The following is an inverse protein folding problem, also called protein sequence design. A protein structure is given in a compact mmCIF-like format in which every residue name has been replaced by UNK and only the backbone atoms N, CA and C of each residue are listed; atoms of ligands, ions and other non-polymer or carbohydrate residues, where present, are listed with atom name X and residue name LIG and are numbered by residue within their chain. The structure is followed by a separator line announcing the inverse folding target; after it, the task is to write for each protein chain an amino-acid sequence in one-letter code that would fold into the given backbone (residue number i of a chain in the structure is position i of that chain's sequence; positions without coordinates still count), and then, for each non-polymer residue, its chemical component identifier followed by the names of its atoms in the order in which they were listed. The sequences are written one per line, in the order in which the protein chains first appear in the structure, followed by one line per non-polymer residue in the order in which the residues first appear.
data_IF_696249519077
#
_entry.id   IF_696249519077
#
_cell.length_a   1.000
_cell.length_b   1.000
_cell.length_c   1.000
_cell.angle_alpha   90.00
_cell.angle_beta   90.00
_cell.angle_gamma   90.00
#
_symmetry.space_group_name_H-M   'P 1'
#
loop_
_entity.id
_entity.type
_entity.pdbx_description
1 polymer ?
#
# COMPACT_ATOMS: atom_id res chain seq x y z
N UNK A 1 37.43 0.91 -36.62
CA UNK A 1 37.08 0.66 -34.46
C UNK A 1 35.80 -0.32 -34.88
N UNK A 2 35.87 -0.80 -33.60
CA UNK A 2 34.60 -1.71 -32.76
C UNK A 2 34.47 -1.60 -31.61
N UNK A 3 33.56 -1.21 -31.14
CA UNK A 3 33.14 -0.89 -29.44
C UNK A 3 32.33 -2.25 -28.93
N UNK A 4 32.63 -2.34 -28.26
CA UNK A 4 32.39 -3.55 -27.44
C UNK A 4 31.20 -3.40 -26.23
N UNK A 5 30.26 -4.69 -25.80
CA UNK A 5 29.54 -3.98 -24.49
C UNK A 5 30.36 -5.23 -23.47
N UNK A 6 30.14 -4.63 -22.39
CA UNK A 6 30.70 -4.88 -21.05
C UNK A 6 29.75 -5.66 -20.22
N UNK A 7 29.98 -5.86 -18.77
CA UNK A 7 29.13 -6.52 -18.26
C UNK A 7 29.05 -5.79 -16.96
N UNK A 8 29.28 -4.49 -16.50
CA UNK A 8 29.33 -3.62 -15.51
C UNK A 8 27.79 -4.48 -13.80
N UNK A 9 28.48 -4.13 -12.61
CA UNK A 9 27.97 -4.42 -11.25
C UNK A 9 27.73 -2.86 -11.19
N UNK A 10 26.58 -2.68 -10.86
CA UNK A 10 26.47 -1.09 -9.88
C UNK A 10 26.64 -1.10 -8.85
N UNK A 11 27.41 0.10 -8.67
CA UNK A 11 28.21 0.72 -7.35
C UNK A 11 29.75 -0.06 -7.46
N UNK A 12 30.32 -0.56 -8.25
CA UNK A 12 31.37 -1.75 -8.53
C UNK A 12 32.02 -0.31 -9.49
N UNK A 13 33.40 -0.07 -9.31
CA UNK A 13 34.45 0.99 -10.25
C UNK A 13 35.10 -0.54 -11.34
N UNK A 14 34.49 -0.66 -12.22
CA UNK A 14 35.10 -1.63 -13.03
C UNK A 14 36.45 -1.24 -14.51
N UNK A 15 37.22 -1.80 -14.48
CA UNK A 15 38.11 -1.53 -15.63
C UNK A 15 37.67 -2.27 -16.96
N UNK A 16 37.61 -1.71 -18.37
CA UNK A 16 36.53 -2.49 -19.13
C UNK A 16 37.00 -2.30 -20.52
N UNK A 17 37.22 -3.44 -21.27
CA UNK A 17 37.84 -3.20 -22.50
C UNK A 17 36.71 -2.96 -23.01
N UNK A 18 36.53 -1.71 -23.87
CA UNK A 18 35.55 -1.12 -24.42
C UNK A 18 35.47 -0.69 -25.99
N UNK A 19 36.87 -0.63 -26.60
CA UNK A 19 37.04 -0.93 -27.90
C UNK A 19 38.12 -1.42 -28.22
N UNK A 20 38.08 -2.14 -29.67
CA UNK A 20 38.95 -2.80 -30.60
C UNK A 20 39.57 -1.53 -31.90
N UNK A 21 40.81 -0.35 -31.78
CA UNK A 21 40.57 0.04 -33.00
C UNK A 21 41.69 -0.68 -34.16
N UNK A 22 41.90 -0.36 -35.04
CA UNK A 22 43.02 -0.83 -36.11
C UNK A 22 43.21 0.40 -37.43
N UNK A 23 44.37 0.41 -37.37
CA UNK A 23 44.89 1.50 -38.28
C UNK A 23 45.93 0.91 -39.43
N UNK A 24 46.12 1.06 -40.53
CA UNK A 24 47.52 0.50 -41.15
C UNK A 24 48.78 0.91 -41.22
N UNK A 25 49.09 2.34 -40.60
CA UNK A 25 50.09 2.91 -40.64
C UNK A 25 50.61 3.14 -39.62
N UNK A 26 49.73 3.91 -38.47
CA UNK A 26 49.86 4.59 -37.07
C UNK A 26 49.74 3.39 -35.60
N UNK A 27 50.02 3.75 -34.48
CA UNK A 27 50.15 2.89 -33.61
C UNK A 27 49.32 3.68 -32.66
N UNK A 28 48.66 3.30 -31.48
CA UNK A 28 47.70 3.60 -30.23
C UNK A 28 48.24 4.68 -29.73
N UNK A 29 49.53 5.34 -29.77
CA UNK A 29 50.40 6.43 -28.84
C UNK A 29 49.82 7.87 -30.21
N UNK A 30 49.67 7.54 -31.50
CA UNK A 30 48.96 8.53 -32.41
C UNK A 30 47.68 9.14 -31.98
N UNK A 31 46.97 8.47 -31.39
CA UNK A 31 45.16 8.01 -30.82
C UNK A 31 44.92 8.64 -29.51
N UNK A 32 43.84 9.48 -29.32
CA UNK A 32 42.85 10.10 -27.76
C UNK A 32 41.67 9.04 -28.30
N UNK A 33 40.97 8.75 -26.99
CA UNK A 33 39.94 7.76 -27.25
C UNK A 33 39.28 8.85 -26.52
N UNK A 34 37.60 9.36 -26.94
CA UNK A 34 36.82 9.90 -26.28
C UNK A 34 35.70 8.47 -25.67
N UNK A 35 35.48 8.33 -24.19
CA UNK A 35 34.30 6.97 -24.07
C UNK A 35 32.93 8.45 -23.57
N UNK A 36 32.10 7.99 -23.69
CA UNK A 36 30.33 8.11 -23.69
C UNK A 36 29.69 6.78 -23.40
N UNK A 37 29.66 6.86 -21.46
CA UNK A 37 29.35 5.79 -20.71
C UNK A 37 27.40 5.64 -21.43
N UNK A 38 27.11 6.56 -22.00
CA UNK A 38 25.72 6.68 -21.62
C UNK A 38 24.79 6.67 -20.86
N UNK A 39 25.17 6.81 -19.65
CA UNK A 39 24.53 6.83 -18.10
C UNK A 39 24.47 8.45 -18.12
N UNK A 40 24.76 9.65 -18.78
CA UNK A 40 25.11 11.00 -18.48
C UNK A 40 25.97 11.43 -17.91
N UNK A 41 26.97 10.75 -17.18
CA UNK A 41 28.09 10.97 -16.53
C UNK A 41 29.29 11.76 -17.85
N UNK A 42 30.39 12.66 -17.04
CA UNK A 42 31.28 12.93 -17.83
C UNK A 42 32.18 11.39 -18.42
N UNK A 43 32.16 12.07 -19.95
CA UNK A 43 33.33 11.42 -20.66
C UNK A 43 34.90 10.73 -20.27
N UNK A 44 35.25 9.59 -20.43
CA UNK A 44 36.26 9.25 -19.91
C UNK A 44 37.43 9.47 -21.34
N UNK A 45 38.57 10.34 -21.36
CA UNK A 45 39.37 10.86 -21.82
C UNK A 45 40.48 9.63 -22.01
N UNK A 46 40.98 9.13 -22.91
CA UNK A 46 42.27 7.94 -22.20
C UNK A 46 43.05 8.27 -24.03
N UNK A 47 44.25 8.32 -23.68
CA UNK A 47 44.90 7.87 -25.28
C UNK A 47 45.24 6.29 -25.51
N UNK A 48 44.96 6.06 -26.60
CA UNK A 48 45.08 4.43 -27.21
C UNK A 48 45.55 3.79 -27.05
N UNK A 49 46.40 3.97 -25.65
CA UNK A 49 47.71 2.65 -25.36
C UNK A 49 46.70 1.47 -24.55
N UNK A 50 47.02 0.39 -25.14
CA UNK A 50 47.16 -0.57 -24.02
C UNK A 50 47.79 -0.72 -23.18
N UNK A 51 46.83 -0.60 -21.65
CA UNK A 51 47.43 -0.98 -20.20
C UNK A 51 46.94 -2.20 -20.00
N UNK A 52 47.80 -3.20 -19.56
CA UNK A 52 49.20 -3.13 -19.57
C UNK A 52 49.67 -4.42 -20.97
N UNK A 53 49.73 -3.50 -21.96
CA UNK A 53 51.02 -4.28 -22.89
C UNK A 53 51.76 -3.41 -23.26
N UNK A 54 53.18 -4.33 -23.56
CA UNK A 54 53.99 -3.45 -24.58
C UNK A 54 53.65 -3.21 -25.72
N UNK A 55 54.29 -2.16 -26.28
CA UNK A 55 53.82 -1.44 -27.39
C UNK A 55 54.44 -1.92 -28.60
N UNK A 56 54.51 -3.02 -29.19
CA UNK A 56 54.86 -3.45 -30.05
C UNK A 56 54.48 -3.84 -31.50
N UNK A 57 52.92 -3.95 -31.08
CA UNK A 57 51.96 -4.13 -32.04
C UNK A 57 51.38 -2.77 -32.70
N UNK A 58 51.68 -2.71 -34.11
CA UNK A 58 51.31 -1.52 -35.20
C UNK A 58 49.46 -1.61 -35.29
N UNK A 59 49.04 -2.61 -34.88
CA UNK A 59 47.57 -2.69 -34.72
C UNK A 59 47.13 -4.24 -35.43
N UNK A 60 45.75 -4.51 -34.56
CA UNK A 60 45.22 -3.64 -33.77
C UNK A 60 45.65 -3.48 -32.48
N UNK A 61 44.54 -2.74 -31.30
CA UNK A 61 45.04 -2.01 -30.14
C UNK A 61 43.71 -2.08 -29.66
N UNK A 62 43.39 -2.01 -28.30
CA UNK A 62 42.44 -1.86 -27.82
C UNK A 62 42.22 -0.76 -26.45
N UNK A 63 41.18 -0.15 -26.36
CA UNK A 63 40.76 0.74 -25.20
C UNK A 63 40.10 0.51 -24.56
N UNK A 64 40.68 0.86 -23.15
CA UNK A 64 40.32 0.36 -21.79
C UNK A 64 39.93 1.43 -20.77
N UNK A 65 38.91 1.52 -20.09
CA UNK A 65 38.54 3.05 -19.15
C UNK A 65 37.99 2.21 -18.38
N UNK A 66 38.26 2.81 -16.73
CA UNK A 66 37.33 2.50 -15.47
C UNK A 66 35.97 3.23 -15.39
N UNK A 67 35.35 3.01 -15.29
CA UNK A 67 33.78 3.58 -14.80
C UNK A 67 33.09 2.86 -13.88
N UNK A 68 31.79 3.54 -13.20
CA UNK A 68 31.22 2.88 -12.24
C UNK A 68 29.67 3.08 -12.29
N UNK A 69 28.87 2.47 -12.60
CA UNK A 69 27.61 3.15 -13.03
C UNK A 69 26.87 2.84 -11.64
N UNK A 70 25.99 4.08 -11.42
CA UNK A 70 25.95 4.25 -9.98
C UNK A 70 24.12 3.33 -9.60
N UNK A 71 23.73 2.96 -10.69
CA UNK A 71 22.35 3.01 -10.57
C UNK A 71 22.18 1.30 -11.84
N UNK A 72 21.30 0.08 -12.03
CA UNK A 72 20.81 -0.94 -13.09
C UNK A 72 20.34 0.06 -14.33
N UNK A 73 20.70 -0.08 -15.05
CA UNK A 73 19.96 0.05 -16.64
C UNK A 73 20.52 -0.37 -17.35
N UNK A 74 20.04 -0.09 -18.79
CA UNK A 74 20.15 -0.37 -19.86
C UNK A 74 20.89 0.71 -20.69
N UNK A 75 22.23 0.53 -21.12
CA UNK A 75 23.29 1.60 -21.73
C UNK A 75 23.98 0.85 -22.84
N UNK A 76 24.48 2.09 -23.46
CA UNK A 76 25.49 1.55 -24.53
C UNK A 76 26.20 2.53 -24.33
N UNK A 77 27.51 2.03 -24.98
CA UNK A 77 28.81 2.87 -24.89
C UNK A 77 29.20 3.15 -25.73
N UNK A 78 29.41 4.73 -26.11
CA UNK A 78 30.41 5.35 -28.14
C UNK A 78 30.88 5.61 -27.37
N UNK A 79 32.47 5.10 -28.24
CA UNK A 79 33.64 5.50 -27.77
C UNK A 79 33.96 6.03 -29.64
N UNK A 80 34.68 7.30 -29.46
CA UNK A 80 35.07 7.92 -30.64
C UNK A 80 36.76 8.57 -30.41
N UNK A 81 37.62 7.92 -31.58
CA UNK A 81 38.73 8.24 -31.33
C UNK A 81 39.15 9.27 -32.80
N UNK A 82 39.94 9.84 -32.09
CA UNK A 82 41.04 11.07 -33.89
C UNK A 82 41.74 10.85 -33.36
N UNK A 83 42.65 11.03 -34.74
CA UNK A 83 44.16 10.79 -34.78
C UNK A 83 45.00 12.13 -34.48
N UNK A 84 45.62 11.93 -33.67
CA UNK A 84 46.11 13.52 -33.42
C UNK A 84 47.15 14.31 -34.54
N UNK A 85 47.66 13.05 -35.75
CA UNK A 85 48.46 13.66 -36.52
C UNK A 85 47.73 14.24 -37.93
N UNK A 86 46.44 14.03 -37.75
CA UNK A 86 45.77 15.01 -39.42
C UNK A 86 44.08 14.91 -38.87
N UNK A 87 43.76 14.73 -37.51
CA UNK A 87 42.53 15.20 -37.03
C UNK A 87 41.41 14.16 -37.36
N UNK A 88 41.79 13.16 -38.24
CA UNK A 88 41.05 12.01 -39.06
C UNK A 88 40.12 11.27 -37.26
N UNK A 89 38.49 11.12 -37.17
CA UNK A 89 38.21 10.44 -36.07
C UNK A 89 37.18 9.59 -36.64
N UNK A 90 36.80 8.42 -36.29
CA UNK A 90 36.13 7.67 -36.32
C UNK A 90 35.37 7.39 -34.44
N UNK A 91 34.03 6.64 -35.07
CA UNK A 91 33.19 6.39 -33.85
C UNK A 91 32.35 5.27 -33.60
N UNK A 92 32.38 4.39 -33.09
CA UNK A 92 31.27 3.33 -32.92
C UNK A 92 30.67 3.04 -31.21
N UNK A 93 29.05 2.56 -31.81
CA UNK A 93 28.55 1.66 -30.39
C UNK A 93 28.51 1.04 -30.09
N UNK A 94 28.12 0.47 -29.15
CA UNK A 94 28.13 -1.05 -28.57
C UNK A 94 26.44 -1.06 -28.72
N UNK A 95 26.44 -2.70 -28.90
CA UNK A 95 25.22 -3.01 -28.63
C UNK A 95 25.12 -2.50 -27.32
N UNK A 96 23.16 -3.00 -27.13
CA UNK A 96 22.96 -2.60 -25.20
C UNK A 96 23.63 -3.68 -25.04
N UNK A 97 23.78 -3.44 -23.23
CA UNK A 97 24.23 -3.99 -22.24
C UNK A 97 23.49 -3.28 -21.08
N UNK A 98 23.09 -4.97 -20.27
CA UNK A 98 22.12 -3.98 -18.50
C UNK A 98 23.50 -3.97 -17.88
N UNK A 99 23.62 -3.38 -16.42
CA UNK A 99 24.07 -3.28 -15.67
C UNK A 99 23.55 -4.07 -14.46
N UNK A 100 24.65 -4.95 -13.80
CA UNK A 100 23.92 -6.00 -13.08
C UNK A 100 23.97 -5.37 -11.88
N UNK A 101 22.20 -6.17 -10.60
CA UNK A 101 22.26 -5.83 -9.89
C UNK A 101 23.33 -6.09 -8.71
N UNK A 102 23.57 -4.90 -7.99
CA UNK A 102 24.77 -5.33 -6.36
C UNK A 102 24.02 -5.55 -5.19
N UNK A 103 23.11 -5.35 -5.10
CA UNK A 103 22.08 -4.79 -3.79
C UNK A 103 21.56 -6.06 -3.21
N UNK A 104 20.72 -5.59 -2.30
CA UNK A 104 19.59 -6.67 -1.93
C UNK A 104 18.89 -6.25 -1.05
N UNK A 105 16.91 -5.94 -1.61
CA UNK A 105 16.36 -5.60 -0.76
C UNK A 105 15.37 -6.48 0.27
N UNK A 106 15.72 -6.17 1.49
CA UNK A 106 15.21 -6.97 2.43
C UNK A 106 14.03 -6.19 3.30
N UNK A 107 12.77 -6.89 3.15
CA UNK A 107 11.41 -6.36 3.71
C UNK A 107 11.76 -6.50 5.72
N UNK A 108 11.26 -5.29 6.10
CA UNK A 108 11.37 -5.30 7.28
C UNK A 108 10.47 -5.95 8.17
N UNK A 109 9.97 -6.16 9.25
CA UNK A 109 8.65 -7.17 10.02
C UNK A 109 7.62 -6.81 9.88
N UNK A 110 6.47 -7.38 9.37
CA UNK A 110 5.46 -7.39 8.78
C UNK A 110 4.20 -6.38 9.40
N UNK A 111 3.98 -5.49 9.55
CA UNK A 111 3.25 -4.23 10.17
C UNK A 111 1.62 -5.05 10.54
N UNK A 112 0.63 -4.19 11.16
CA UNK A 112 -0.48 -4.52 11.22
C UNK A 112 -0.83 -2.90 11.29
N UNK A 113 -1.93 -2.65 10.44
CA UNK A 113 -2.01 -0.86 10.28
C UNK A 113 -3.59 -1.45 10.79
N UNK A 114 -3.99 -0.38 11.57
CA UNK A 114 -5.26 0.53 12.08
C UNK A 114 -6.05 0.96 11.10
N UNK A 115 -7.12 0.31 10.48
CA UNK A 115 -8.43 0.73 9.88
C UNK A 115 -9.60 1.55 10.48
N UNK A 116 -10.24 1.99 10.18
CA UNK A 116 -11.29 2.58 10.90
C UNK A 116 -12.41 2.09 9.87
N UNK A 117 -13.73 1.24 10.09
CA UNK A 117 -14.78 1.12 9.43
C UNK A 117 -15.63 2.21 9.25
N UNK A 118 -16.16 2.42 7.83
CA UNK A 118 -16.69 3.68 7.32
C UNK A 118 -18.11 3.78 6.63
N UNK A 119 -19.09 4.06 6.34
CA UNK A 119 -20.26 4.18 6.11
C UNK A 119 -19.55 4.60 3.86
N UNK A 120 -20.51 3.95 2.95
CA UNK A 120 -19.89 4.17 1.15
C UNK A 120 -19.76 5.03 1.13
N UNK A 121 -19.55 6.56 1.70
CA UNK A 121 -20.00 8.17 1.21
C UNK A 121 -18.53 8.75 2.19
N UNK A 122 -17.86 8.24 3.04
CA UNK A 122 -16.68 9.01 3.54
C UNK A 122 -15.87 9.25 2.36
N UNK A 123 -15.11 10.30 2.85
CA UNK A 123 -13.95 10.68 2.26
C UNK A 123 -12.95 11.09 2.93
N UNK A 124 -13.07 10.57 4.43
CA UNK A 124 -12.07 10.81 5.19
C UNK A 124 -11.69 9.41 5.51
N UNK A 125 -9.92 9.62 5.28
CA UNK A 125 -9.24 8.25 5.05
C UNK A 125 -9.42 6.83 6.39
N UNK A 126 -9.23 5.94 5.59
CA UNK A 126 -9.74 4.80 6.57
C UNK A 126 -8.62 4.40 7.54
N UNK A 127 -7.23 5.02 7.27
CA UNK A 127 -5.69 4.98 7.78
C UNK A 127 -5.43 5.95 7.87
N UNK A 128 -5.14 6.49 9.09
CA UNK A 128 -4.29 7.79 9.42
C UNK A 128 -3.29 7.71 8.74
N UNK A 129 -3.37 9.47 8.15
CA UNK A 129 -1.53 9.82 7.32
C UNK A 129 -0.46 10.05 8.68
N UNK A 130 0.79 9.38 7.41
CA UNK A 130 1.44 9.03 8.20
C UNK A 130 1.66 7.88 8.60
N UNK A 131 0.86 6.82 8.97
CA UNK A 131 1.32 5.17 9.44
C UNK A 131 2.57 4.36 8.21
N UNK A 132 3.08 4.05 9.17
CA UNK A 132 3.96 3.35 8.21
C UNK A 132 3.42 2.05 8.05
N UNK A 133 3.28 1.50 6.66
CA UNK A 133 2.61 0.47 6.24
C UNK A 133 3.57 -0.72 6.00
N UNK A 134 4.85 -0.40 5.60
CA UNK A 134 5.89 -1.46 5.60
C UNK A 134 7.43 -0.75 5.46
N UNK A 135 8.40 -1.43 5.55
CA UNK A 135 9.36 -0.84 6.25
C UNK A 135 10.28 -1.77 5.22
N UNK A 136 11.43 -1.29 4.37
CA UNK A 136 12.65 -2.13 3.80
C UNK A 136 14.14 -1.54 4.10
N UNK A 137 14.85 -2.41 3.77
CA UNK A 137 16.39 -2.19 3.95
C UNK A 137 17.14 -2.31 2.15
N UNK A 138 17.84 -1.60 2.30
CA UNK A 138 18.97 -1.24 1.14
C UNK A 138 20.20 -1.80 1.56
N UNK A 139 20.88 -3.00 0.91
CA UNK A 139 22.43 -3.17 1.03
C UNK A 139 22.97 -2.06 0.53
N UNK A 140 22.89 -1.44 -1.07
CA UNK A 140 23.42 -0.35 -1.65
C UNK A 140 23.12 1.02 -0.95
N UNK A 141 23.80 1.32 -0.36
CA UNK A 141 23.87 2.87 0.13
C UNK A 141 23.98 3.93 -0.73
N UNK A 142 24.28 3.92 -2.05
CA UNK A 142 24.43 5.02 -3.03
C UNK A 142 22.49 5.27 -3.64
N UNK A 143 22.20 4.39 -3.19
CA UNK A 143 20.62 4.50 -3.25
C UNK A 143 19.83 5.31 -2.37
N UNK A 144 18.88 6.77 -3.01
CA UNK A 144 18.42 7.44 -3.16
C UNK A 144 16.95 6.61 -3.01
N UNK A 145 15.91 8.05 -2.19
CA UNK A 145 14.45 7.77 -2.29
C UNK A 145 13.78 7.66 -3.36
N UNK A 146 14.35 8.50 -4.92
CA UNK A 146 13.99 8.74 -6.36
C UNK A 146 13.96 7.42 -7.25
N UNK A 147 15.23 6.94 -6.38
CA UNK A 147 15.48 5.25 -7.53
C UNK A 147 14.31 4.63 -7.37
N UNK A 148 14.13 4.09 -6.31
CA UNK A 148 12.42 3.15 -5.72
C UNK A 148 11.49 3.95 -6.37
N UNK A 149 10.22 3.33 -7.16
CA UNK A 149 9.12 3.36 -6.96
C UNK A 149 8.07 2.94 -6.09
N UNK A 150 7.17 3.17 -5.21
CA UNK A 150 6.43 2.33 -4.47
C UNK A 150 4.74 2.66 -5.17
N UNK A 151 4.51 1.37 -5.11
CA UNK A 151 2.69 1.39 -4.93
C UNK A 151 1.95 0.44 -3.81
N UNK A 152 1.03 1.04 -3.03
CA UNK A 152 0.50 0.22 -2.29
C UNK A 152 -0.78 -0.41 -2.85
N UNK A 153 -0.98 -1.82 -2.06
CA UNK A 153 -2.64 -3.06 -2.54
C UNK A 153 -3.16 -2.84 -1.24
N UNK A 154 -4.30 -2.33 -1.33
CA UNK A 154 -4.84 -2.52 -0.16
C UNK A 154 -6.12 -3.51 -0.06
N UNK A 155 -6.38 -4.21 -0.88
CA UNK A 155 -7.02 -5.81 -1.17
C UNK A 155 -7.82 -5.96 -2.29
N UNK A 156 -8.10 -7.28 -2.32
CA UNK A 156 -9.48 -8.43 -3.09
C UNK A 156 -10.62 -7.65 -3.76
N UNK A 157 -10.57 -6.44 -4.23
CA UNK A 157 -11.56 -5.99 -5.66
C UNK A 157 -13.20 -5.58 -4.55
N UNK A 158 -13.23 -5.02 -3.31
CA UNK A 158 -14.01 -4.44 -2.25
C UNK A 158 -14.05 -3.23 -2.76
N UNK A 159 -14.65 -2.75 -3.61
CA UNK A 159 -14.26 -1.28 -3.61
C UNK A 159 -13.28 0.10 -2.96
N UNK A 160 -12.23 -0.15 -2.99
CA UNK A 160 -11.45 0.95 -2.82
C UNK A 160 -11.45 1.29 -4.84
N UNK A 161 -12.12 2.21 -5.36
CA UNK A 161 -12.14 2.97 -6.54
C UNK A 161 -11.26 2.97 -7.08
N UNK A 162 -10.30 2.27 -7.85
CA UNK A 162 -9.40 2.39 -8.61
C UNK A 162 -8.26 3.35 -8.63
N UNK A 163 -7.00 3.19 -8.16
CA UNK A 163 -5.99 3.79 -8.33
C UNK A 163 -5.40 2.78 -9.28
N UNK A 164 -5.54 2.55 -10.39
CA UNK A 164 -4.66 2.45 -11.71
C UNK A 164 -3.39 3.11 -11.24
N UNK A 165 -2.43 2.54 -10.58
CA UNK A 165 -1.39 2.66 -9.75
C UNK A 165 -0.54 4.13 -10.83
N UNK A 166 -0.71 5.46 -10.90
CA UNK A 166 -0.41 6.03 -11.59
C UNK A 166 0.52 6.90 -9.98
N UNK A 167 1.51 6.68 -10.15
CA UNK A 167 2.84 7.65 -9.15
C UNK A 167 2.51 8.98 -8.44
N UNK A 168 0.90 8.91 -7.58
CA UNK A 168 0.80 10.03 -7.17
C UNK A 168 0.36 9.73 -5.42
N UNK A 169 1.93 10.02 -4.70
CA UNK A 169 2.17 10.32 -3.37
C UNK A 169 2.02 9.22 -2.47
N UNK A 170 2.51 7.97 -2.76
CA UNK A 170 2.81 7.50 -1.11
C UNK A 170 4.00 7.78 -0.47
N UNK A 171 3.81 8.08 0.85
CA UNK A 171 5.19 8.53 1.39
C UNK A 171 6.61 7.63 1.61
N UNK A 172 6.76 7.11 0.49
CA UNK A 172 8.19 6.43 0.78
C UNK A 172 9.28 7.43 1.31
N UNK A 173 9.66 7.38 2.58
CA UNK A 173 10.62 8.21 3.20
C UNK A 173 11.79 7.18 3.58
N UNK A 174 12.97 8.11 3.77
CA UNK A 174 14.29 7.76 3.68
C UNK A 174 14.57 7.88 5.10
N UNK A 175 14.39 6.53 6.20
CA UNK A 175 15.01 6.88 7.23
C UNK A 175 16.36 6.77 8.33
N UNK A 176 17.37 6.73 7.15
CA UNK A 176 18.91 7.12 7.18
C UNK A 176 19.43 5.79 6.61
N UNK A 177 21.13 5.34 7.13
CA UNK A 177 21.87 4.62 6.79
C UNK A 177 22.28 4.40 8.51
N UNK A 178 22.03 3.08 8.19
CA UNK A 178 22.74 2.22 9.83
C UNK A 178 23.50 0.85 9.58
N UNK A 179 24.59 0.62 9.93
CA UNK A 179 25.01 -0.85 9.53
C UNK A 179 25.64 -1.05 8.30
N UNK A 180 25.98 0.06 7.25
CA UNK A 180 26.12 0.08 6.03
C UNK A 180 24.97 -0.03 5.03
N UNK A 181 23.49 -0.02 5.46
CA UNK A 181 22.55 -0.29 5.00
C UNK A 181 21.46 1.11 5.07
N UNK A 182 20.98 1.02 3.47
CA UNK A 182 20.21 2.28 3.91
C UNK A 182 18.42 1.36 4.37
N UNK A 183 17.90 2.50 5.19
CA UNK A 183 16.45 1.96 5.99
C UNK A 183 15.05 3.26 5.02
N UNK A 184 13.88 2.57 4.51
CA UNK A 184 13.07 3.29 3.82
C UNK A 184 11.89 2.71 4.75
N UNK A 185 11.04 3.72 4.69
CA UNK A 185 9.58 3.39 5.12
C UNK A 185 8.60 3.64 3.90
N UNK A 186 7.82 3.34 4.14
CA UNK A 186 6.01 3.32 3.03
C UNK A 186 5.03 3.77 4.10
N UNK A 187 5.01 5.34 4.03
CA UNK A 187 3.71 5.63 5.04
C UNK A 187 2.28 6.33 4.06
N UNK A 188 1.58 6.28 4.73
CA UNK A 188 0.34 6.75 4.57
C UNK A 188 0.23 8.42 4.06
N UNK A 189 0.33 8.81 2.52
CA UNK A 189 0.17 10.20 2.45
C UNK A 189 -0.86 10.61 1.64
N UNK A 190 -1.61 10.22 0.88
CA UNK A 190 -2.71 10.53 0.37
C UNK A 190 -4.07 9.44 1.30
N UNK A 191 -5.32 10.57 1.44
CA UNK A 191 -6.54 10.45 1.47
C UNK A 191 -7.02 9.19 0.99
N UNK A 192 -6.36 8.26 1.55
CA UNK A 192 -7.15 6.53 0.41
C UNK A 192 -8.68 6.64 0.79
N UNK A 193 -9.24 6.37 -0.06
CA UNK A 193 -10.64 6.35 -0.02
C UNK A 193 -11.27 4.80 0.19
N UNK A 194 -10.45 4.18 0.62
CA UNK A 194 -10.55 2.31 1.17
C UNK A 194 -11.47 2.32 1.86
N UNK A 195 -12.82 2.18 1.86
CA UNK A 195 -13.74 1.82 2.84
C UNK A 195 -13.30 0.19 2.98
N UNK A 196 -13.37 0.31 4.43
CA UNK A 196 -13.60 -0.91 4.46
C UNK A 196 -15.40 -1.37 4.73
N UNK A 197 -16.01 -3.20 5.18
CA UNK A 197 -16.75 -3.40 5.15
C UNK A 197 -17.37 -2.85 6.61
N UNK A 198 -18.59 -2.52 7.23
CA UNK A 198 -18.85 -2.04 9.00
C UNK A 198 -18.54 -3.43 9.76
N UNK A 199 -17.58 -4.45 9.45
CA UNK A 199 -17.63 -5.50 10.34
C UNK A 199 -15.67 -5.26 10.81
N UNK A 200 -15.45 -5.71 12.36
CA UNK A 200 -13.99 -5.96 12.35
C UNK A 200 -13.71 -7.17 12.74
N UNK A 201 -12.14 -6.69 11.45
CA UNK A 201 -11.85 -7.97 11.08
C UNK A 201 -10.16 -7.85 10.94
N UNK A 202 -9.36 -9.11 10.92
CA UNK A 202 -8.14 -8.87 10.57
C UNK A 202 -8.41 -9.30 9.47
N UNK A 203 -7.62 -8.41 8.23
CA UNK A 203 -7.68 -8.74 6.67
C UNK A 203 -5.59 -8.81 6.78
N UNK A 204 -5.52 -10.26 6.50
CA UNK A 204 -4.18 -10.82 6.31
C UNK A 204 -3.80 -10.24 5.42
N UNK A 205 -2.22 -9.50 4.98
CA UNK A 205 -1.71 -9.60 3.67
C UNK A 205 -0.94 -10.49 3.42
N UNK A 206 -0.78 -10.39 1.88
CA UNK A 206 -0.70 -11.45 0.62
C UNK A 206 -0.13 -10.31 -0.45
N UNK A 207 0.89 -11.40 -1.17
CA UNK A 207 1.54 -10.86 -2.29
C UNK A 207 0.66 -11.16 -3.36
N UNK A 208 -0.75 -11.69 -3.50
CA UNK A 208 -1.30 -11.52 -4.61
C UNK A 208 -2.26 -10.75 -4.88
N UNK A 209 -3.49 -10.92 -3.56
CA UNK A 209 -4.55 -10.44 -3.92
C UNK A 209 -5.12 -9.20 -2.21
N UNK A 210 -3.96 -9.87 -1.35
CA UNK A 210 -4.01 -9.09 0.22
C UNK A 210 -3.51 -7.84 -0.22
N UNK A 211 -3.45 -7.30 0.99
CA UNK A 211 -3.07 -6.36 1.29
C UNK A 211 -1.34 -6.24 1.18
N UNK A 212 -0.42 -5.25 0.02
CA UNK A 212 0.75 -4.78 0.50
C UNK A 212 1.34 -3.64 -0.61
N UNK A 213 2.57 -3.72 -0.34
CA UNK A 213 3.44 -2.83 -1.16
C UNK A 213 4.02 -3.46 -1.69
N UNK A 214 4.24 -2.86 -3.62
CA UNK A 214 5.38 -3.49 -4.21
C UNK A 214 6.14 -2.20 -4.60
N UNK A 215 7.63 -2.66 -4.19
CA UNK A 215 8.78 -1.60 -4.09
C UNK A 215 9.18 -2.15 -5.55
N UNK A 216 9.69 -1.17 -6.57
CA UNK A 216 10.52 -1.46 -7.49
C UNK A 216 11.64 -0.85 -7.77
N UNK A 217 12.45 -1.28 -8.25
CA UNK A 217 14.17 -0.62 -8.30
C UNK A 217 14.62 -1.15 -9.74
N UNK A 218 14.87 -0.49 -10.47
CA UNK A 218 14.88 -0.57 -12.30
C UNK A 218 14.90 -1.76 -12.58
N UNK A 219 13.14 -2.92 -12.91
CA UNK A 219 12.98 -4.02 -13.01
C UNK A 219 12.99 -4.67 -11.83
N UNK A 220 13.29 -4.42 -10.76
CA UNK A 220 13.39 -5.77 -9.98
C UNK A 220 11.89 -5.31 -9.23
N UNK A 221 11.64 -5.79 -8.73
CA UNK A 221 10.40 -6.06 -8.03
C UNK A 221 9.70 -6.68 -6.75
N UNK A 222 9.65 -6.72 -5.35
CA UNK A 222 9.39 -6.95 -4.18
C UNK A 222 8.42 -6.40 -3.89
N UNK A 223 7.17 -7.43 -3.21
CA UNK A 223 6.09 -6.91 -2.71
C UNK A 223 6.47 -7.39 -0.76
N UNK A 224 5.92 -6.59 -0.22
CA UNK A 224 5.68 -6.26 1.26
C UNK A 224 4.68 -6.49 1.76
N UNK A 225 4.06 -7.84 2.31
CA UNK A 225 2.33 -7.86 3.33
C UNK A 225 2.65 -6.70 4.41
N UNK A 226 1.22 -6.16 4.16
CA UNK A 226 0.58 -5.86 5.63
C UNK A 226 -0.37 -6.03 6.45
N UNK A 227 -0.76 -6.47 7.22
CA UNK A 227 -2.31 -6.56 7.91
C UNK A 227 -3.02 -5.21 7.95
N UNK A 228 -3.84 -5.39 7.93
CA UNK A 228 -5.01 -4.32 8.40
C UNK A 228 -6.25 -4.84 9.55
N UNK A 229 -6.34 -4.14 10.56
CA UNK A 229 -7.02 -4.70 11.18
C UNK A 229 -8.00 -3.59 10.97
N UNK A 230 -9.42 -3.60 10.90
CA UNK A 230 -10.63 -3.05 10.72
C UNK A 230 -11.17 -3.00 12.10
N UNK A 231 -11.57 -1.40 12.76
CA UNK A 231 -12.03 -1.47 14.42
C UNK A 231 -12.85 -0.77 14.23
N UNK A 232 -13.82 -0.59 15.08
CA UNK A 232 -15.03 0.00 15.26
C UNK A 232 -15.19 1.28 15.09
N UNK A 233 -15.58 2.18 14.31
CA UNK A 233 -15.16 3.35 13.78
C UNK A 233 -17.04 4.30 14.02
N UNK A 234 -17.99 3.15 14.31
CA UNK A 234 -19.61 4.00 14.59
C UNK A 234 -19.74 3.83 16.21
N UNK A 235 -20.84 4.37 16.20
CA UNK A 235 -21.25 4.54 17.70
C UNK A 235 -22.74 4.34 17.67
N UNK A 236 -23.57 3.29 17.89
CA UNK A 236 -25.06 2.77 18.13
C UNK A 236 -25.37 3.29 19.86
N UNK A 237 -26.36 4.41 19.87
CA UNK A 237 -27.16 4.49 21.09
C UNK A 237 -28.70 4.32 20.96
N UNK A 238 -29.32 4.55 21.98
CA UNK A 238 -30.74 4.54 21.94
C UNK A 238 -30.92 5.67 21.75
N UNK A 239 -32.17 6.16 20.67
CA UNK A 239 -33.16 7.23 20.43
C UNK A 239 -33.67 8.25 22.30
N UNK A 240 -33.65 8.96 22.30
CA UNK A 240 -33.60 9.71 23.54
C UNK A 240 -35.84 8.82 23.89
N UNK A 241 -35.92 9.01 25.20
CA UNK A 241 -36.90 8.66 25.88
C UNK A 241 -38.59 8.74 25.08
N UNK A 242 -37.89 10.16 24.65
CA UNK A 242 -39.61 10.74 24.45
C UNK A 242 -39.94 10.44 23.26
N UNK A 243 -38.43 10.16 22.13
CA UNK A 243 -39.12 9.29 21.01
C UNK A 243 -39.11 8.31 20.55
N UNK A 244 -38.82 7.01 21.68
CA UNK A 244 -39.34 5.68 21.89
C UNK A 244 -40.40 5.15 21.18
N UNK A 245 -40.73 4.24 20.96
CA UNK A 245 -42.27 3.90 20.62
C UNK A 245 -43.31 3.28 21.88
N UNK A 246 -44.46 3.62 21.56
CA UNK A 246 -45.19 3.46 22.86
C UNK A 246 -45.49 2.08 22.97
N UNK A 247 -45.23 1.18 24.15
CA UNK A 247 -45.66 -0.31 24.18
C UNK A 247 -46.45 -0.17 25.52
N UNK A 248 -47.72 -0.51 25.28
CA UNK A 248 -48.41 -0.56 25.72
C UNK A 248 -49.41 -2.04 26.06
N UNK A 249 -48.91 -3.10 26.46
CA UNK A 249 -49.32 -4.29 26.50
C UNK A 249 -50.39 -4.44 26.79
N UNK A 250 -51.98 -5.13 26.48
CA UNK A 250 -52.68 -5.76 27.59
C UNK A 250 -52.61 -7.22 28.50
N UNK A 251 -53.19 -7.18 29.37
CA UNK A 251 -52.93 -8.49 30.31
C UNK A 251 -53.43 -9.82 29.50
N UNK A 252 -52.37 -10.98 29.34
CA UNK A 252 -53.38 -12.25 28.76
C UNK A 252 -53.41 -11.77 27.01
N UNK A 253 -53.02 -11.22 26.79
CA UNK A 253 -53.47 -10.56 24.71
C UNK A 253 -51.51 -10.41 24.42
N UNK A 254 -51.36 -10.98 23.38
CA UNK A 254 -50.45 -11.20 22.89
C UNK A 254 -49.88 -10.10 22.19
N UNK A 255 -48.47 -9.11 22.77
CA UNK A 255 -48.00 -7.90 22.22
C UNK A 255 -47.15 -8.15 20.76
N UNK A 256 -47.45 -7.59 20.04
CA UNK A 256 -46.21 -7.66 18.81
C UNK A 256 -45.99 -6.23 18.06
N UNK A 257 -44.73 -5.83 17.93
CA UNK A 257 -44.28 -4.77 17.44
C UNK A 257 -43.15 -3.73 17.99
N UNK A 258 -43.29 -2.60 17.67
CA UNK A 258 -41.97 -1.86 18.25
C UNK A 258 -41.65 -1.44 19.57
N UNK A 259 -40.46 -1.99 20.15
CA UNK A 259 -39.90 -2.45 21.50
C UNK A 259 -38.72 -1.03 21.82
N UNK A 260 -38.01 -0.80 20.92
CA UNK A 260 -36.85 0.44 20.79
C UNK A 260 -36.74 0.69 19.41
N UNK A 261 -36.06 2.04 19.35
CA UNK A 261 -35.47 2.48 18.08
C UNK A 261 -33.99 3.14 19.04
N UNK A 262 -33.15 2.94 17.92
CA UNK A 262 -31.44 3.16 18.17
C UNK A 262 -31.21 4.02 16.77
N UNK A 263 -30.25 4.46 17.11
CA UNK A 263 -29.64 5.35 15.74
C UNK A 263 -27.92 5.51 16.18
N UNK A 264 -27.63 5.90 15.09
CA UNK A 264 -26.08 5.41 14.96
C UNK A 264 -25.34 6.87 14.56
N UNK A 265 -25.01 7.46 15.09
CA UNK A 265 -24.24 9.17 15.19
C UNK A 265 -23.33 9.03 14.55
N UNK A 266 -22.48 8.39 14.14
CA UNK A 266 -21.39 8.95 13.45
C UNK A 266 -20.98 8.44 12.00
N UNK A 267 -22.08 7.42 11.28
CA UNK A 267 -22.33 6.79 9.87
C UNK A 267 -23.81 7.32 9.40
N UNK A 268 -23.42 7.50 7.87
CA UNK A 268 -25.00 8.23 7.54
C UNK A 268 -25.53 7.12 6.62
N UNK A 269 -25.00 5.73 6.42
CA UNK A 269 -25.08 5.05 5.53
C UNK A 269 -24.85 3.59 6.35
N UNK A 270 -25.76 3.00 6.26
CA UNK A 270 -25.40 1.19 6.86
C UNK A 270 -26.58 0.45 5.92
N UNK A 271 -26.00 -0.27 5.09
CA UNK A 271 -27.11 -1.80 4.29
C UNK A 271 -27.40 -2.39 5.91
N UNK A 272 -28.42 -2.69 6.20
CA UNK A 272 -29.06 -3.82 7.30
C UNK A 272 -28.16 -5.36 6.59
N UNK A 273 -26.90 -5.56 7.70
CA UNK A 273 -26.07 -6.98 7.59
C UNK A 273 -27.15 -7.75 7.90
N UNK A 274 -27.44 -8.90 7.14
CA UNK A 274 -28.57 -10.02 7.77
C UNK A 274 -28.08 -10.31 9.24
N UNK A 275 -27.02 -10.21 9.62
CA UNK A 275 -26.71 -10.81 10.97
C UNK A 275 -26.95 -9.71 12.00
N UNK A 276 -27.24 -8.44 11.71
CA UNK A 276 -27.54 -7.59 12.50
C UNK A 276 -28.97 -7.65 12.68
N UNK A 277 -29.71 -8.38 11.59
CA UNK A 277 -31.00 -7.96 11.68
C UNK A 277 -31.47 -8.55 12.88
N UNK A 278 -31.00 -9.78 13.46
CA UNK A 278 -31.04 -10.98 14.74
C UNK A 278 -30.37 -10.50 15.68
N UNK A 279 -29.77 -9.21 16.05
CA UNK A 279 -29.00 -8.84 17.26
C UNK A 279 -29.33 -8.45 18.27
N UNK A 280 -30.77 -8.61 18.12
CA UNK A 280 -31.81 -7.80 19.54
C UNK A 280 -31.77 -8.91 20.33
N UNK A 281 -32.15 -8.54 22.07
CA UNK A 281 -32.57 -9.31 22.73
C UNK A 281 -33.31 -8.48 23.86
N UNK A 282 -34.75 -8.92 24.09
CA UNK A 282 -35.58 -7.96 24.57
C UNK A 282 -35.76 -8.95 26.03
N UNK A 283 -35.79 -8.34 27.32
CA UNK A 283 -35.86 -8.95 28.75
C UNK A 283 -37.36 -7.49 29.19
N UNK A 284 -38.15 -8.87 29.36
CA UNK A 284 -39.46 -7.97 29.26
C UNK A 284 -39.56 -7.54 30.98
N UNK A 285 -38.96 -7.91 32.07
CA UNK A 285 -39.03 -7.82 33.19
C UNK A 285 -39.75 -8.43 34.05
N UNK A 286 -40.39 -9.66 33.77
CA UNK A 286 -41.66 -11.05 34.53
C UNK A 286 -40.28 -11.47 34.64
N UNK A 287 -39.27 -11.37 33.82
CA UNK A 287 -38.43 -13.05 34.20
C UNK A 287 -38.20 -13.57 33.15
N UNK A 288 -38.73 -13.44 31.29
CA UNK A 288 -39.02 -13.91 30.48
C UNK A 288 -38.00 -13.03 29.83
N UNK A 289 -37.28 -13.38 28.42
CA UNK A 289 -36.73 -12.98 27.20
C UNK A 289 -37.40 -13.67 26.07
N UNK A 290 -37.22 -13.09 25.30
CA UNK A 290 -37.19 -13.15 23.50
C UNK A 290 -35.55 -12.64 22.42
N UNK A 291 -35.57 -13.31 21.36
CA UNK A 291 -35.12 -12.33 20.56
C UNK A 291 -35.83 -11.09 20.15
N UNK A 292 -35.41 -10.24 19.47
CA UNK A 292 -35.72 -8.99 18.78
C UNK A 292 -35.14 -8.99 17.37
N UNK A 293 -36.04 -8.27 16.79
CA UNK A 293 -35.83 -8.52 15.59
C UNK A 293 -35.89 -6.94 14.65
N UNK A 294 -34.29 -6.35 14.28
CA UNK A 294 -33.91 -5.15 13.78
C UNK A 294 -34.37 -4.92 12.52
N UNK A 295 -34.98 -4.27 12.19
CA UNK A 295 -35.75 -3.36 10.89
C UNK A 295 -35.72 -2.21 10.63
N UNK A 296 -34.96 -1.30 9.52
CA UNK A 296 -35.09 -0.55 8.79
C UNK A 296 -36.45 0.41 8.16
N UNK A 297 -37.46 0.19 9.23
CA UNK A 297 -38.34 -0.07 8.37
C UNK A 297 -39.05 1.32 7.82
N UNK A 298 -38.73 2.46 7.81
CA UNK A 298 -38.58 3.73 7.04
C UNK A 298 -37.97 4.51 6.14
N UNK A 299 -36.76 3.85 5.60
CA UNK A 299 -35.64 3.78 5.08
C UNK A 299 -35.98 4.20 3.83
N UNK A 300 -35.86 5.27 2.87
CA UNK A 300 -35.48 5.30 1.67
C UNK A 300 -34.34 5.56 1.01
N UNK A 301 -33.50 6.13 1.64
CA UNK A 301 -32.30 6.87 1.06
C UNK A 301 -31.14 7.04 2.07
N UNK A 302 -31.19 7.25 3.31
CA UNK A 302 -30.48 7.12 4.83
C UNK A 302 -30.53 6.29 5.96
N UNK A 303 -30.45 4.98 5.83
CA UNK A 303 -30.62 4.30 7.68
C UNK A 303 -29.53 5.07 8.49
N UNK A 304 -29.81 5.48 9.51
CA UNK A 304 -29.14 6.02 10.84
C UNK A 304 -30.39 5.21 12.19
N UNK A 305 -31.20 4.50 11.59
CA UNK A 305 -32.26 4.63 12.88
C UNK A 305 -32.94 3.37 12.61
N UNK A 306 -32.86 2.25 13.46
CA UNK A 306 -33.32 1.02 13.90
C UNK A 306 -33.80 0.67 14.41
N UNK A 307 -35.23 0.05 14.07
CA UNK A 307 -36.39 -0.59 15.25
C UNK A 307 -35.91 -1.94 15.50
N UNK A 308 -36.53 -2.42 16.76
CA UNK A 308 -36.09 -3.42 17.49
C UNK A 308 -38.14 -3.94 17.41
N UNK A 309 -38.24 -4.76 16.49
CA UNK A 309 -39.80 -5.89 17.01
C UNK A 309 -39.94 -6.68 18.33
N UNK A 310 -40.44 -6.72 19.04
CA UNK A 310 -40.64 -8.09 19.51
C UNK A 310 -42.02 -8.41 19.78
N UNK A 311 -42.24 -9.76 20.39
CA UNK A 311 -43.52 -10.53 20.65
C UNK A 311 -43.70 -11.24 22.32
N UNK A 312 -44.31 -10.79 22.78
CA UNK A 312 -44.90 -11.10 24.08
C UNK A 312 -45.85 -10.91 24.99
N UNK A 313 -46.30 -12.13 25.79
CA UNK A 313 -47.90 -11.86 26.71
C UNK A 313 -47.24 -11.86 28.22
N UNK A 314 -47.99 -11.05 28.41
CA UNK A 314 -47.50 -10.77 30.25
C UNK A 314 -49.18 -11.63 30.81
N UNK A 315 -48.82 -12.10 31.68
CA UNK A 315 -49.57 -12.75 32.46
C UNK A 315 -50.41 -12.09 33.60
N UNK A 316 -49.36 -10.89 33.94
CA UNK A 316 -50.14 -10.23 34.90
C UNK A 316 -50.29 -8.58 34.23
N UNK A 317 -51.10 -7.37 35.24
CA UNK A 317 -51.26 -5.97 34.52
C UNK A 317 -50.10 -5.51 35.54
N UNK A 318 -49.63 -4.50 35.62
CA UNK A 318 -48.24 -4.10 36.43
C UNK A 318 -47.21 -3.38 35.59
N UNK A 319 -45.83 -2.74 36.19
CA UNK A 319 -45.18 -2.07 35.81
C UNK A 319 -44.00 -2.75 35.53
N UNK A 320 -43.11 -3.00 34.42
CA UNK A 320 -42.77 -3.77 34.38
C UNK A 320 -41.12 -3.16 33.41
N UNK A 321 -39.92 -3.53 34.18
CA UNK A 321 -38.60 -2.86 33.82
C UNK A 321 -38.10 -3.06 32.62
N UNK A 322 -38.71 -3.40 31.58
CA UNK A 322 -37.89 -3.61 30.02
C UNK A 322 -36.66 -3.33 29.78
N UNK A 323 -35.62 -3.99 29.38
CA UNK A 323 -34.48 -3.74 28.63
C UNK A 323 -34.02 -4.54 27.58
N UNK A 324 -33.37 -3.61 26.28
CA UNK A 324 -33.49 -3.96 24.76
C UNK A 324 -32.27 -4.17 25.12
N UNK A 325 -31.34 -4.74 24.58
CA UNK A 325 -30.01 -4.79 24.47
C UNK A 325 -30.35 -5.14 22.14
N UNK A 326 -28.74 -4.57 22.07
CA UNK A 326 -28.39 -4.48 20.47
C UNK A 326 -27.13 -4.58 20.85
N UNK A 327 -26.76 -5.48 19.81
CA UNK A 327 -25.28 -6.25 19.31
C UNK A 327 -25.10 -5.60 18.15
N UNK A 328 -24.11 -5.00 18.14
CA UNK A 328 -23.45 -4.75 17.15
C UNK A 328 -22.27 -6.03 16.47
N UNK A 329 -22.86 -6.55 14.94
CA UNK A 329 -22.05 -7.76 14.88
C UNK A 329 -20.73 -7.71 14.43
N UNK A 330 -20.24 -6.23 14.43
CA UNK A 330 -18.69 -6.18 13.90
C UNK A 330 -17.79 -6.71 15.07
N UNK A 331 -18.40 -7.10 16.75
CA UNK A 331 -17.47 -6.68 17.91
C UNK A 331 -17.71 -5.60 18.09
N UNK A 332 -18.26 -4.51 17.63
CA UNK A 332 -18.56 -3.64 18.63
C UNK A 332 -19.42 -3.24 20.00
N UNK A 333 -19.39 -2.20 20.71
CA UNK A 333 -19.96 -2.16 22.27
C UNK A 333 -21.71 -2.72 22.00
N UNK A 334 -21.78 -3.61 22.99
CA UNK A 334 -23.60 -3.05 23.33
C UNK A 334 -23.42 -2.29 23.78
N UNK A 335 -25.20 -1.95 22.68
CA UNK A 335 -25.81 -0.38 23.42
C UNK A 335 -27.14 -1.10 24.03
N UNK A 336 -28.19 -0.61 24.64
CA UNK A 336 -28.96 -1.23 25.68
C UNK A 336 -29.71 -0.02 25.72
N UNK A 337 -31.47 -0.14 25.66
CA UNK A 337 -32.38 0.81 26.73
C UNK A 337 -33.20 0.31 27.57
N UNK A 338 -32.92 1.14 28.74
CA UNK A 338 -33.75 0.58 30.05
C UNK A 338 -35.37 1.51 29.75
N UNK A 339 -36.51 0.67 29.95
CA UNK A 339 -37.34 1.66 30.30
C UNK A 339 -38.39 0.93 31.36
N UNK A 340 -39.18 1.67 31.54
CA UNK A 340 -40.10 1.26 31.93
C UNK A 340 -41.64 1.15 31.56
N UNK A 341 -42.09 0.16 31.26
CA UNK A 341 -43.67 0.41 30.99
C UNK A 341 -44.83 -0.20 31.52
N UNK A 342 -45.86 0.11 31.37
CA UNK A 342 -47.39 -0.19 32.39
C UNK A 342 -48.26 -1.27 31.14
N UNK A 343 -48.14 -2.28 31.97
CA UNK A 343 -49.50 -3.57 31.01
C UNK A 343 -50.26 -3.56 31.88
N UNK A 344 -51.62 -3.24 31.16
CA UNK A 344 -52.64 -2.92 31.22
C UNK A 344 -53.95 -4.00 31.23
#
# INVERSE_FOLDING_TARGET
MTALSIAPTEGVSGYFHVATVSDGSEGASEFIADIDWGDGTAHTLTSGGCDPCVPTALSPWEVYASHTYEDEASHTITVSVVDLADTESNSDTSPSFGVAEHDSLAAGPRNTVNATERGFLSFVPSVALGTTLATFTDTYTGDRRADFSVTVHWDNGIACPDTTATTANFGLTFDGTSGGVSHYSVKASVLNNCVYAPEERLITGDTGTGPHVTVTDTGNIWKIPFDVKVVEGDTLVPVATVDQPTVAPTVSIPFSGDVAVFHDTTLTRFFLDPSFASSAKIFWGDGTNSAGVVSDSECIVFCSYWEVDGVHTYSHAGRYLVRVYLYDTGGGAMTHLIRFINVH
#
